data_IF_850562831009
#
_entry.id   IF_850562831009
#
_cell.length_a   1.000
_cell.length_b   1.000
_cell.length_c   1.000
_cell.angle_alpha   90.00
_cell.angle_beta   90.00
_cell.angle_gamma   90.00
#
_symmetry.space_group_name_H-M   'P 1'
#
loop_
_entity.id
_entity.type
_entity.pdbx_description
1 polymer ?
#
# COMPACT_ATOMS: atom_id res chain seq x y z
N UNK A 1 57.09 -44.10 17.37
CA UNK A 1 56.57 -43.75 18.09
C UNK A 1 55.88 -42.74 16.62
N UNK A 2 54.87 -42.90 16.72
CA UNK A 2 54.11 -42.16 14.89
C UNK A 2 52.86 -41.42 15.93
N UNK A 3 52.52 -40.56 16.61
CA UNK A 3 50.90 -40.13 16.99
C UNK A 3 50.19 -40.20 15.63
N UNK A 4 48.97 -40.41 15.81
CA UNK A 4 47.80 -41.04 15.34
C UNK A 4 47.40 -39.57 14.76
N UNK A 5 47.17 -38.81 13.89
CA UNK A 5 46.43 -37.59 13.15
C UNK A 5 44.73 -37.73 13.50
N UNK A 6 44.59 -36.85 14.30
CA UNK A 6 42.54 -36.69 14.79
C UNK A 6 42.29 -35.87 13.45
N UNK A 7 41.17 -36.71 12.99
CA UNK A 7 40.47 -36.13 11.87
C UNK A 7 39.74 -35.33 12.93
N UNK A 8 39.29 -33.97 12.29
CA UNK A 8 38.28 -33.70 12.63
C UNK A 8 37.36 -33.87 11.84
N UNK A 9 35.95 -34.19 12.20
CA UNK A 9 34.99 -34.24 11.69
C UNK A 9 34.21 -33.25 12.21
N UNK A 10 34.00 -32.85 10.69
CA UNK A 10 33.15 -31.19 10.96
C UNK A 10 32.08 -31.52 11.18
N UNK A 11 31.87 -30.85 11.94
CA UNK A 11 30.34 -30.79 12.67
C UNK A 11 29.36 -29.73 11.36
N UNK A 12 28.79 -30.91 10.85
CA UNK A 12 27.86 -30.31 10.22
C UNK A 12 26.81 -29.15 10.91
N UNK A 13 27.16 -28.04 10.38
CA UNK A 13 25.96 -26.78 10.61
C UNK A 13 24.53 -27.71 11.04
N UNK A 14 24.19 -28.09 12.48
CA UNK A 14 22.69 -27.61 12.70
C UNK A 14 22.51 -26.63 12.13
N UNK A 15 21.15 -26.64 11.53
CA UNK A 15 20.47 -25.74 10.65
C UNK A 15 19.14 -25.28 12.21
N UNK A 16 20.13 -24.12 12.53
CA UNK A 16 19.18 -23.29 13.74
C UNK A 16 17.66 -23.11 13.03
N UNK A 17 16.63 -23.90 13.84
CA UNK A 17 15.37 -23.31 13.28
C UNK A 17 14.90 -22.13 13.10
N UNK A 18 14.27 -21.54 12.05
CA UNK A 18 14.04 -20.58 11.81
C UNK A 18 13.64 -19.82 13.13
N UNK A 19 13.67 -18.74 13.32
CA UNK A 19 13.22 -17.28 14.02
C UNK A 19 11.58 -17.03 13.83
N UNK A 20 11.33 -17.33 12.99
CA UNK A 20 10.40 -16.55 12.17
C UNK A 20 9.94 -17.34 10.52
N UNK A 21 8.29 -17.36 10.43
CA UNK A 21 8.24 -17.93 8.86
C UNK A 21 7.50 -16.92 8.16
N UNK A 22 7.64 -16.12 7.33
CA UNK A 22 7.21 -15.16 6.12
C UNK A 22 6.77 -15.44 5.04
N UNK A 23 5.50 -15.32 4.82
CA UNK A 23 5.07 -15.88 3.29
C UNK A 23 5.24 -14.43 3.18
N UNK A 24 5.48 -14.45 1.77
CA UNK A 24 5.07 -12.55 1.01
C UNK A 24 4.33 -13.14 -0.13
N UNK A 25 2.91 -12.39 -0.21
CA UNK A 25 2.41 -12.73 -0.80
C UNK A 25 1.61 -11.19 -2.39
N UNK A 26 2.85 -11.67 -3.26
CA UNK A 26 2.90 -10.90 -4.06
C UNK A 26 4.15 -11.52 -5.19
N UNK A 27 4.34 -10.73 -6.35
CA UNK A 27 5.62 -10.45 -7.09
C UNK A 27 6.08 -9.69 -8.17
N UNK A 28 5.30 -8.28 -7.60
CA UNK A 28 5.65 -7.10 -7.71
C UNK A 28 7.07 -6.47 -7.51
N UNK A 29 7.89 -5.61 -7.51
CA UNK A 29 8.95 -4.62 -6.79
C UNK A 29 9.03 -5.11 -5.83
N UNK A 30 7.83 -4.40 -4.61
CA UNK A 30 7.85 -5.02 -3.32
C UNK A 30 8.14 -5.85 -2.91
N UNK A 31 7.60 -7.10 -3.26
CA UNK A 31 7.73 -8.49 -3.24
C UNK A 31 9.29 -8.81 -3.67
N UNK A 32 10.02 -8.36 -4.16
CA UNK A 32 10.88 -8.90 -4.72
C UNK A 32 12.19 -7.81 -3.96
N UNK A 33 12.02 -7.10 -3.41
CA UNK A 33 13.02 -6.37 -2.47
C UNK A 33 12.20 -7.37 -0.93
N UNK A 34 11.11 -7.47 -0.35
CA UNK A 34 10.98 -8.16 0.87
C UNK A 34 11.51 -9.70 0.61
N UNK A 35 11.85 -10.06 -0.20
CA UNK A 35 12.13 -11.46 -0.26
C UNK A 35 13.47 -11.82 -0.32
N UNK A 36 14.50 -10.84 -1.16
CA UNK A 36 15.81 -10.47 -0.63
C UNK A 36 15.76 -10.29 0.71
N UNK A 37 15.31 -9.09 1.13
CA UNK A 37 15.64 -8.66 2.70
C UNK A 37 15.37 -9.27 3.42
N UNK A 38 14.63 -10.20 3.53
CA UNK A 38 13.69 -10.71 4.70
C UNK A 38 14.74 -12.26 4.56
N UNK A 39 15.19 -12.89 3.18
CA UNK A 39 15.76 -14.12 3.12
C UNK A 39 17.38 -14.12 4.13
N UNK A 40 17.63 -12.85 4.06
CA UNK A 40 18.93 -12.83 4.83
C UNK A 40 19.28 -14.26 5.48
N UNK A 41 20.58 -14.30 5.52
CA UNK A 41 21.32 -15.64 6.43
C UNK A 41 20.60 -14.82 8.01
N UNK A 42 21.60 -14.03 8.18
CA UNK A 42 21.58 -13.20 9.55
C UNK A 42 20.03 -13.24 10.35
N UNK A 43 18.65 -13.01 9.55
CA UNK A 43 17.86 -12.57 10.18
C UNK A 43 17.09 -14.20 10.60
N UNK A 44 17.58 -15.15 10.07
CA UNK A 44 17.21 -16.32 10.66
C UNK A 44 15.06 -16.39 10.37
N UNK A 45 14.97 -16.21 9.22
CA UNK A 45 13.76 -15.98 8.57
C UNK A 45 13.23 -17.12 7.55
N UNK A 46 12.49 -17.84 7.49
CA UNK A 46 12.19 -18.70 6.79
C UNK A 46 11.53 -18.05 5.64
N UNK A 47 11.58 -17.93 4.74
CA UNK A 47 10.39 -16.85 3.72
C UNK A 47 9.98 -17.45 2.70
N UNK A 48 8.62 -17.80 2.12
CA UNK A 48 7.75 -18.36 1.26
C UNK A 48 7.56 -17.39 0.59
N UNK A 49 7.09 -17.12 -1.04
CA UNK A 49 6.28 -16.38 -1.60
C UNK A 49 5.54 -17.11 -2.11
N UNK A 50 4.22 -16.38 -2.71
CA UNK A 50 2.97 -16.72 -3.34
C UNK A 50 2.89 -15.58 -4.88
N UNK A 51 3.07 -16.09 -5.65
CA UNK A 51 3.13 -15.32 -6.66
C UNK A 51 2.25 -16.20 -7.68
N UNK A 52 1.96 -15.31 -9.03
CA UNK A 52 1.29 -16.21 -10.00
C UNK A 52 2.43 -16.67 -10.83
N UNK A 53 3.32 -16.88 -11.09
CA UNK A 53 4.48 -17.34 -12.15
C UNK A 53 5.55 -17.30 -11.00
N UNK A 54 5.46 -18.81 -10.59
CA UNK A 54 6.69 -19.73 -9.13
C UNK A 54 7.50 -19.60 -9.89
N UNK A 55 7.46 -20.09 -11.12
CA UNK A 55 8.50 -20.65 -12.56
C UNK A 55 9.97 -19.82 -12.58
N UNK A 56 9.38 -18.73 -12.59
CA UNK A 56 10.08 -17.49 -12.95
C UNK A 56 11.08 -17.02 -11.77
N UNK A 57 10.70 -17.66 -10.32
CA UNK A 57 11.48 -17.02 -9.38
C UNK A 57 12.79 -18.27 -9.10
N UNK A 58 13.73 -17.42 -8.76
CA UNK A 58 15.22 -18.31 -8.09
C UNK A 58 14.70 -18.32 -6.63
N UNK A 59 15.77 -19.83 -6.13
CA UNK A 59 15.83 -20.04 -4.87
C UNK A 59 16.66 -18.44 -4.14
N UNK A 60 17.42 -17.78 -4.88
CA UNK A 60 17.99 -16.45 -4.36
C UNK A 60 17.68 -15.42 -5.28
N UNK A 61 17.52 -14.67 -4.73
CA UNK A 61 16.98 -13.16 -4.59
C UNK A 61 18.35 -12.17 -4.31
N UNK A 62 18.69 -11.22 -5.42
CA UNK A 62 20.04 -10.42 -4.90
C UNK A 62 19.02 -9.00 -5.06
N UNK A 63 19.40 -8.30 -4.39
CA UNK A 63 18.98 -6.42 -3.95
C UNK A 63 20.32 -5.72 -4.26
N UNK A 64 20.14 -4.83 -5.14
CA UNK A 64 21.44 -4.12 -5.17
C UNK A 64 21.16 -2.77 -4.53
N UNK A 65 22.15 -2.13 -4.18
CA UNK A 65 21.81 -0.94 -2.82
C UNK A 65 22.53 0.34 -3.62
N UNK A 66 23.37 0.24 -4.87
CA UNK A 66 24.46 1.00 -4.87
C UNK A 66 24.18 2.64 -5.31
N UNK A 67 22.89 2.62 -5.77
CA UNK A 67 22.19 4.25 -6.26
C UNK A 67 21.51 4.82 -4.95
N UNK A 68 21.66 4.37 -3.57
CA UNK A 68 20.50 5.24 -2.35
C UNK A 68 22.03 4.94 -1.69
N UNK A 69 21.42 5.39 -0.42
CA UNK A 69 21.95 5.73 1.16
C UNK A 69 22.67 4.73 1.69
N UNK A 70 21.91 3.32 1.37
CA UNK A 70 22.90 2.15 1.81
C UNK A 70 23.36 1.64 0.72
N UNK A 71 24.64 1.98 0.00
CA UNK A 71 25.30 1.70 -0.78
C UNK A 71 26.45 1.22 -0.04
N UNK A 72 26.78 1.33 1.20
CA UNK A 72 27.57 0.61 2.15
C UNK A 72 27.02 -1.08 2.22
N UNK A 73 25.97 -0.97 2.12
CA UNK A 73 25.42 -2.74 2.22
C UNK A 73 26.22 -3.74 1.20
N UNK A 74 26.30 -2.85 0.01
CA UNK A 74 26.62 -3.87 -0.73
C UNK A 74 25.67 -4.49 -2.19
N UNK A 75 25.85 -5.63 -2.23
CA UNK A 75 25.00 -6.51 -2.52
C UNK A 75 24.13 -7.33 -1.51
N UNK A 76 22.85 -7.40 -1.65
CA UNK A 76 21.98 -7.95 -0.69
C UNK A 76 21.77 -9.70 -1.02
N UNK A 77 21.69 -10.22 -0.65
CA UNK A 77 21.44 -11.80 -1.06
C UNK A 77 20.00 -12.46 0.09
N UNK A 78 19.03 -13.07 -0.67
CA UNK A 78 18.05 -13.69 0.42
C UNK A 78 17.16 -14.97 -0.43
N UNK A 79 17.93 -15.53 0.60
CA UNK A 79 17.19 -17.28 0.05
C UNK A 79 15.66 -17.47 0.66
N UNK A 80 14.98 -18.07 -0.63
CA UNK A 80 13.75 -18.72 -0.28
C UNK A 80 14.27 -20.04 -0.12
N UNK A 81 12.57 -20.40 0.65
CA UNK A 81 12.63 -21.36 1.62
C UNK A 81 11.64 -22.02 -0.22
N UNK A 82 10.42 -21.53 -0.48
CA UNK A 82 9.48 -22.07 -0.88
C UNK A 82 8.80 -21.16 -1.97
N UNK A 83 8.37 -21.27 -3.19
CA UNK A 83 7.80 -20.14 -4.30
C UNK A 83 6.62 -21.33 -4.90
N UNK A 84 5.02 -20.28 -5.11
CA UNK A 84 4.36 -21.63 -5.31
C UNK A 84 3.12 -20.25 -5.72
N UNK A 85 2.33 -20.83 -6.84
CA UNK A 85 0.92 -20.43 -7.19
C UNK A 85 -0.15 -20.58 -6.35
N UNK A 86 0.08 -21.61 -5.48
CA UNK A 86 -0.93 -22.59 -5.00
C UNK A 86 -1.02 -21.62 -3.04
N UNK A 87 -1.55 -21.66 -2.38
CA UNK A 87 -1.64 -20.86 -0.87
C UNK A 87 -1.33 -21.76 -0.22
N UNK A 88 -1.40 -23.63 -0.48
CA UNK A 88 -1.61 -24.54 0.64
C UNK A 88 -0.24 -24.99 0.67
N UNK A 89 0.65 -24.90 -0.42
CA UNK A 89 1.98 -24.95 -0.29
C UNK A 89 2.86 -23.82 0.60
N UNK A 90 2.72 -22.31 0.92
CA UNK A 90 3.37 -21.29 1.17
C UNK A 90 2.90 -20.93 2.38
N UNK A 91 1.58 -20.90 2.88
CA UNK A 91 0.71 -20.64 3.48
C UNK A 91 0.64 -21.32 5.21
N UNK A 92 0.39 -22.18 5.05
CA UNK A 92 0.18 -22.88 6.33
C UNK A 92 0.99 -23.31 7.13
N UNK A 93 2.26 -22.77 7.34
CA UNK A 93 3.04 -22.39 8.70
C UNK A 93 3.79 -21.01 8.87
N UNK A 94 3.61 -20.28 7.93
CA UNK A 94 3.23 -18.93 7.86
C UNK A 94 2.82 -17.84 9.57
N UNK A 95 4.16 -17.79 10.10
CA UNK A 95 3.58 -16.67 11.45
C UNK A 95 2.91 -15.67 10.67
N UNK A 96 3.79 -14.90 9.45
CA UNK A 96 3.04 -13.81 8.81
C UNK A 96 2.87 -14.03 7.59
N UNK A 97 1.80 -13.53 6.57
CA UNK A 97 1.37 -13.25 5.39
C UNK A 97 1.47 -11.60 5.20
N UNK A 98 3.01 -11.60 4.43
CA UNK A 98 2.71 -10.30 4.36
C UNK A 98 2.68 -9.54 2.50
N UNK A 99 1.26 -9.11 2.47
CA UNK A 99 0.93 -8.62 1.25
C UNK A 99 1.88 -7.68 0.47
N UNK A 100 2.46 -7.77 0.19
CA UNK A 100 3.38 -6.81 -1.05
C UNK A 100 2.49 -6.80 -2.66
N UNK A 101 1.47 -6.09 -2.99
CA UNK A 101 0.76 -5.62 -3.67
C UNK A 101 0.33 -4.35 -3.92
N UNK A 102 -0.10 -3.80 -4.88
CA UNK A 102 -0.75 -2.42 -5.02
C UNK A 102 -2.36 -2.91 -4.18
N UNK A 103 -3.44 -2.18 -3.98
CA UNK A 103 -4.64 -2.08 -3.55
C UNK A 103 -5.57 -2.69 -4.12
N UNK A 104 -5.58 -2.82 -5.61
CA UNK A 104 -6.35 -3.35 -6.51
C UNK A 104 -6.52 -4.93 -6.38
N UNK A 105 -5.45 -5.41 -5.74
CA UNK A 105 -4.87 -6.85 -5.40
C UNK A 105 -5.04 -7.27 -3.84
N UNK A 106 -5.01 -6.60 -2.91
CA UNK A 106 -5.11 -6.80 -1.69
C UNK A 106 -6.62 -7.70 -1.26
N UNK A 107 -7.95 -7.65 -2.06
CA UNK A 107 -8.83 -7.97 -1.27
C UNK A 107 -8.60 -9.65 -2.25
N UNK A 108 -8.27 -10.09 -3.58
CA UNK A 108 -8.17 -11.12 -3.81
C UNK A 108 -6.76 -12.05 -3.77
N UNK A 109 -6.24 -11.20 -2.77
CA UNK A 109 -5.02 -12.04 -2.81
C UNK A 109 -5.74 -12.38 -0.82
N UNK A 110 -5.96 -11.73 -0.06
CA UNK A 110 -6.52 -11.86 1.18
C UNK A 110 -7.83 -12.89 0.98
N UNK A 111 -8.99 -13.31 0.32
CA UNK A 111 -9.43 -14.43 -0.06
C UNK A 111 -8.86 -15.64 -0.44
N UNK A 112 -7.37 -15.77 -1.36
CA UNK A 112 -6.66 -16.90 -1.72
C UNK A 112 -6.03 -17.12 -0.32
N UNK A 113 -5.42 -16.47 0.43
CA UNK A 113 -4.85 -16.82 1.81
C UNK A 113 -5.65 -17.15 2.78
N UNK A 114 -6.94 -16.94 3.11
CA UNK A 114 -7.82 -16.58 4.50
C UNK A 114 -7.93 -18.24 5.27
N UNK A 115 -7.67 -19.54 3.97
CA UNK A 115 -8.45 -20.78 4.45
C UNK A 115 -7.26 -21.64 4.75
N UNK A 116 -5.69 -20.75 4.44
CA UNK A 116 -4.70 -21.38 4.83
C UNK A 116 -4.03 -20.85 6.31
N UNK A 117 -3.94 -20.13 6.98
CA UNK A 117 -3.36 -19.61 7.83
C UNK A 117 -3.83 -20.40 8.92
N UNK A 118 -2.42 -20.35 9.68
CA UNK A 118 -2.25 -21.32 11.29
C UNK A 118 -3.20 -20.30 12.30
N UNK A 119 -3.69 -21.31 12.86
CA UNK A 119 -4.12 -20.56 14.52
C UNK A 119 -2.89 -19.43 14.57
N UNK A 120 -3.37 -18.39 14.98
CA UNK A 120 -2.49 -17.08 15.59
C UNK A 120 -1.71 -16.36 14.53
N UNK A 121 -2.11 -16.80 13.24
CA UNK A 121 -1.34 -16.22 12.03
C UNK A 121 -1.34 -14.61 12.15
N UNK A 122 -0.42 -13.81 11.68
CA UNK A 122 -0.86 -12.54 11.36
C UNK A 122 -1.02 -12.11 9.67
N UNK A 123 -1.83 -10.87 9.66
CA UNK A 123 -1.88 -10.91 8.20
C UNK A 123 -1.30 -9.18 8.08
N UNK A 124 -0.45 -9.21 7.20
CA UNK A 124 0.54 -7.58 7.24
C UNK A 124 0.00 -7.02 5.36
N UNK A 125 0.35 -5.95 4.99
CA UNK A 125 0.40 -5.31 3.86
C UNK A 125 1.35 -4.61 4.18
N UNK A 126 2.89 -4.20 2.93
CA UNK A 126 3.80 -3.04 3.12
C UNK A 126 3.08 -1.70 2.51
N UNK A 127 1.85 -1.65 2.26
CA UNK A 127 1.05 -0.64 1.89
C UNK A 127 -0.55 -0.65 2.12
N UNK A 128 -0.91 0.16 2.96
CA UNK A 128 -2.09 0.03 3.59
C UNK A 128 -3.43 0.90 2.91
N UNK A 129 -3.11 1.68 1.66
CA UNK A 129 -4.20 1.94 1.42
C UNK A 129 -5.20 1.57 0.65
N UNK A 130 -6.31 2.49 0.64
CA UNK A 130 -8.05 2.04 -0.31
C UNK A 130 -8.71 1.41 0.36
N UNK A 131 -8.61 1.04 1.91
CA UNK A 131 -9.62 0.63 2.61
C UNK A 131 -8.96 -0.77 2.95
N UNK A 132 -7.99 -1.44 3.37
CA UNK A 132 -7.54 -2.60 3.45
C UNK A 132 -8.11 -3.38 4.93
N UNK A 133 -8.43 -2.59 5.94
CA UNK A 133 -9.32 -3.20 7.21
C UNK A 133 -10.64 -3.71 6.31
N UNK A 134 -10.81 -2.97 5.71
CA UNK A 134 -12.54 -3.19 5.18
C UNK A 134 -12.62 -4.30 4.32
N UNK A 135 -11.39 -4.45 3.48
CA UNK A 135 -11.23 -5.69 2.77
C UNK A 135 -10.96 -7.06 3.81
N UNK A 136 -9.63 -6.57 4.73
CA UNK A 136 -9.78 -7.66 5.86
C UNK A 136 -11.03 -8.56 6.27
N UNK A 137 -11.93 -7.48 7.02
CA UNK A 137 -13.06 -7.71 7.62
C UNK A 137 -13.75 -8.92 6.51
N UNK A 138 -14.11 -8.16 5.60
CA UNK A 138 -14.85 -8.98 4.50
C UNK A 138 -14.06 -10.49 3.77
N UNK A 139 -13.02 -10.13 4.10
CA UNK A 139 -11.84 -11.35 3.67
C UNK A 139 -12.10 -12.45 4.76
N UNK A 140 -12.39 -12.16 5.77
CA UNK A 140 -12.40 -13.01 7.02
C UNK A 140 -13.62 -13.21 7.88
N UNK A 141 -14.75 -12.76 6.98
CA UNK A 141 -15.80 -12.95 7.44
C UNK A 141 -16.23 -14.54 7.88
N UNK A 142 -15.68 -15.20 6.81
CA UNK A 142 -16.42 -17.04 7.40
C UNK A 142 -15.39 -17.39 9.20
N UNK A 143 -16.44 -17.47 9.37
CA UNK A 143 -15.73 -18.07 11.12
C UNK A 143 -14.42 -18.95 11.08
N UNK A 144 -14.44 -19.71 10.19
CA UNK A 144 -13.20 -20.70 10.27
C UNK A 144 -11.84 -20.33 10.05
N UNK A 145 -12.08 -19.27 9.07
CA UNK A 145 -11.37 -18.37 8.81
C UNK A 145 -10.92 -17.46 9.74
N UNK A 146 -11.68 -16.37 10.44
CA UNK A 146 -11.35 -15.75 11.73
C UNK A 146 -10.97 -16.28 13.11
N UNK A 147 -11.44 -17.50 13.25
CA UNK A 147 -10.46 -17.91 14.10
C UNK A 147 -9.50 -18.46 14.14
N UNK A 148 -8.42 -18.04 12.99
CA UNK A 148 -6.92 -18.70 12.69
C UNK A 148 -6.80 -17.30 12.87
N UNK A 149 -6.91 -16.49 12.36
CA UNK A 149 -6.10 -14.76 12.50
C UNK A 149 -6.21 -14.12 13.77
N UNK A 150 -4.67 -14.46 13.94
CA UNK A 150 -4.37 -13.42 15.10
C UNK A 150 -4.13 -12.04 15.89
N UNK A 151 -4.24 -11.78 14.23
CA UNK A 151 -4.13 -9.82 14.04
C UNK A 151 -3.53 -9.90 12.61
N UNK A 152 -3.86 -8.31 12.49
CA UNK A 152 -3.37 -7.85 11.09
C UNK A 152 -2.85 -6.26 11.32
N UNK A 153 -2.18 -5.50 10.10
CA UNK A 153 -1.22 -4.70 10.54
C UNK A 153 -1.14 -4.06 8.64
N UNK A 154 -1.33 -2.27 8.91
CA UNK A 154 -0.73 -2.35 7.80
C UNK A 154 0.41 -0.65 7.94
N UNK A 155 1.07 -0.64 7.07
CA UNK A 155 1.71 -0.20 6.39
C UNK A 155 1.20 1.16 5.83
N UNK A 156 1.76 2.30 6.23
CA UNK A 156 1.08 3.68 5.67
C UNK A 156 2.20 3.62 3.93
N UNK A 157 3.80 3.69 4.26
CA UNK A 157 4.07 3.58 2.90
C UNK A 157 4.87 2.58 3.20
N UNK A 158 5.54 2.16 1.51
CA UNK A 158 6.29 1.22 1.33
C UNK A 158 7.59 1.33 2.28
N UNK A 159 8.10 0.30 2.78
CA UNK A 159 9.52 0.46 3.21
C UNK A 159 11.03 1.03 2.56
N UNK A 160 11.08 0.20 1.17
CA UNK A 160 11.65 1.00 0.02
C UNK A 160 11.06 1.73 -1.37
N UNK A 161 11.87 2.43 -1.68
CA UNK A 161 11.64 2.39 -3.17
C UNK A 161 12.58 1.40 -3.80
N UNK A 162 12.13 0.61 -4.32
CA UNK A 162 12.56 -0.26 -5.37
C UNK A 162 12.22 -0.71 -6.90
N UNK A 163 12.64 -1.46 -7.50
CA UNK A 163 12.43 -1.60 -8.71
C UNK A 163 13.14 -2.68 -9.00
N UNK A 164 12.24 -4.02 -9.39
CA UNK A 164 12.76 -5.36 -10.25
C UNK A 164 13.36 -4.40 -11.46
N UNK A 165 14.71 -5.44 -11.30
CA UNK A 165 15.82 -5.46 -12.67
C UNK A 165 15.20 -6.37 -12.97
N UNK A 166 15.59 -7.79 -12.71
CA UNK A 166 15.34 -9.24 -13.27
C UNK A 166 14.21 -10.34 -12.65
N UNK A 167 12.87 -10.28 -13.70
CA UNK A 167 12.15 -10.72 -12.74
C UNK A 167 12.44 -12.09 -12.10
N UNK A 168 12.35 -12.45 -10.90
CA UNK A 168 12.50 -13.32 -9.59
C UNK A 168 13.58 -13.87 -9.61
N UNK A 169 14.66 -12.47 -9.71
CA UNK A 169 16.23 -12.73 -9.54
C UNK A 169 17.08 -11.33 -8.88
N UNK A 170 16.56 -10.56 -9.53
CA UNK A 170 17.64 -8.69 -8.95
C UNK A 170 16.46 -8.08 -9.01
N UNK A 171 16.28 -7.58 -7.83
CA UNK A 171 15.69 -5.76 -7.44
C UNK A 171 17.00 -5.38 -7.61
N UNK A 172 16.18 -3.66 -7.63
CA UNK A 172 17.37 -2.36 -7.37
C UNK A 172 16.70 -1.37 -6.40
N UNK A 173 17.26 -1.29 -4.85
CA UNK A 173 17.20 -0.45 -3.79
C UNK A 173 16.91 1.06 -4.61
N UNK A 174 16.00 1.67 -4.51
CA UNK A 174 16.43 2.90 -5.03
C UNK A 174 16.57 3.67 -3.93
N UNK A 175 15.77 3.52 -2.70
CA UNK A 175 15.91 4.62 -1.28
C UNK A 175 14.83 3.81 -0.22
N UNK A 176 15.72 3.74 0.84
CA UNK A 176 15.20 3.39 2.26
C UNK A 176 14.12 4.53 2.56
N UNK A 177 13.36 4.37 3.45
CA UNK A 177 12.78 5.01 4.22
C UNK A 177 13.04 5.43 5.58
N UNK A 178 13.39 6.39 6.43
CA UNK A 178 14.05 6.60 8.16
C UNK A 178 13.30 5.61 8.82
N UNK A 179 11.78 5.49 8.85
CA UNK A 179 11.02 5.10 9.86
C UNK A 179 9.55 4.24 9.11
N UNK A 180 8.99 3.48 9.56
CA UNK A 180 7.47 2.84 9.03
C UNK A 180 6.72 3.63 9.97
N UNK A 181 5.14 4.05 9.49
CA UNK A 181 4.43 4.01 10.28
C UNK A 181 3.48 3.16 9.66
N UNK A 182 2.94 2.16 10.72
CA UNK A 182 1.73 1.17 10.73
C UNK A 182 0.74 1.63 11.66
N UNK A 183 -0.50 0.53 11.18
CA UNK A 183 -1.47 0.51 12.73
C UNK A 183 -1.90 -0.85 12.54
N UNK A 184 -2.36 -1.15 13.45
CA UNK A 184 -2.31 -2.99 13.87
C UNK A 184 -4.31 -2.98 14.58
N UNK A 185 -4.34 -4.54 14.52
CA UNK A 185 -5.49 -4.44 14.91
C UNK A 185 -5.63 -6.32 15.38
N UNK A 186 -5.84 -6.25 16.29
CA UNK A 186 -6.39 -5.67 17.22
C UNK A 186 -5.44 -4.77 18.27
N UNK A 187 -6.16 -3.75 19.01
CA UNK A 187 -4.96 -3.04 19.49
C UNK A 187 -4.20 -3.50 20.80
N UNK A 188 -4.91 -4.31 20.98
CA UNK A 188 -4.07 -5.35 22.69
C UNK A 188 -2.76 -6.02 21.82
N UNK A 189 -2.40 -5.88 20.29
CA UNK A 189 -1.24 -6.66 19.86
C UNK A 189 -0.40 -5.26 19.22
N UNK A 190 -1.09 -4.04 19.32
CA UNK A 190 -0.02 -2.92 18.59
C UNK A 190 1.28 -2.98 19.24
N UNK A 191 1.62 -2.80 20.10
CA UNK A 191 3.27 -3.09 20.62
C UNK A 191 4.03 -4.34 20.17
N UNK A 192 3.65 -5.58 20.50
CA UNK A 192 4.14 -6.86 19.75
C UNK A 192 4.25 -6.88 18.16
N UNK A 193 3.58 -6.14 17.86
CA UNK A 193 3.49 -5.80 16.07
C UNK A 193 4.33 -4.91 15.92
N UNK A 194 4.00 -3.85 16.37
CA UNK A 194 5.55 -2.66 16.24
C UNK A 194 6.97 -3.14 16.26
N UNK A 195 6.77 -4.28 16.85
CA UNK A 195 8.75 -5.02 17.57
C UNK A 195 8.55 -5.81 15.92
N UNK A 196 7.71 -6.52 15.88
CA UNK A 196 7.71 -7.48 14.60
C UNK A 196 8.10 -6.47 13.32
N UNK A 197 7.21 -5.77 13.01
CA UNK A 197 7.55 -4.71 11.91
C UNK A 197 9.47 -4.13 11.93
N UNK A 198 9.37 -3.93 13.01
CA UNK A 198 10.99 -3.06 13.15
C UNK A 198 11.98 -3.85 12.97
N UNK A 199 11.81 -5.55 13.42
CA UNK A 199 12.48 -6.41 13.48
C UNK A 199 12.36 -7.08 11.52
N UNK A 200 11.16 -6.96 11.28
CA UNK A 200 11.32 -7.47 9.71
C UNK A 200 12.43 -6.80 8.88
N UNK A 201 11.76 -5.13 9.04
CA UNK A 201 12.84 -4.05 8.21
C UNK A 201 13.77 -3.70 8.48
N UNK A 202 14.07 -3.84 9.85
CA UNK A 202 14.92 -3.02 10.49
C UNK A 202 15.38 -1.29 10.34
N UNK A 203 13.71 -1.34 10.64
CA UNK A 203 13.25 0.03 10.83
C UNK A 203 12.92 0.33 12.01
N UNK A 204 12.74 1.62 12.40
CA UNK A 204 11.71 1.94 13.68
C UNK A 204 10.19 2.15 13.51
N UNK A 205 9.39 1.83 13.87
CA UNK A 205 7.80 1.50 13.77
C UNK A 205 7.34 2.60 14.72
N UNK A 206 6.22 3.82 14.01
CA UNK A 206 5.49 4.15 15.10
C UNK A 206 4.36 3.58 14.69
N UNK A 207 3.37 3.90 16.01
CA UNK A 207 1.82 3.42 15.29
C UNK A 207 1.06 4.89 14.81
N UNK A 208 0.36 4.37 14.13
CA UNK A 208 -0.86 5.72 13.52
C UNK A 208 -2.13 5.07 14.39
N UNK A 209 -2.83 5.89 14.71
CA UNK A 209 -4.04 5.34 15.78
C UNK A 209 -5.18 4.29 15.08
N UNK A 210 -5.53 4.72 13.68
CA UNK A 210 -6.37 3.32 13.34
C UNK A 210 -5.86 3.68 11.52
N UNK A 211 -6.45 2.42 11.30
CA UNK A 211 -6.51 2.27 9.35
C UNK A 211 -7.00 3.38 9.00
N UNK A 212 -7.97 4.74 8.53
CA UNK A 212 -8.86 5.40 8.51
C UNK A 212 -7.51 6.68 8.29
N UNK A 213 -6.73 6.78 9.32
CA UNK A 213 -5.38 7.37 9.54
C UNK A 213 -4.22 7.13 7.88
N UNK A 214 -4.57 6.20 7.71
CA UNK A 214 -4.03 5.56 6.52
C UNK A 214 -4.96 5.64 5.26
N UNK A 215 -5.76 5.22 5.36
CA UNK A 215 -6.73 5.52 4.09
C UNK A 215 -6.75 6.79 3.47
N UNK A 216 -7.38 7.44 4.32
CA UNK A 216 -7.55 9.36 4.42
C UNK A 216 -5.97 9.92 4.38
N UNK A 217 -4.89 9.49 4.80
CA UNK A 217 -3.45 9.80 4.34
C UNK A 217 -3.68 10.56 2.78
N UNK A 218 -3.38 11.89 2.46
CA UNK A 218 -3.91 12.44 1.30
C UNK A 218 -2.18 11.83 0.00
N UNK A 219 -1.74 10.89 -0.41
CA UNK A 219 -0.64 10.79 -1.08
C UNK A 219 -1.26 10.22 -2.87
N UNK A 220 -0.85 9.14 -3.20
CA UNK A 220 -1.36 9.03 -4.90
C UNK A 220 -2.29 9.07 -5.32
N UNK A 221 -3.45 8.77 -4.18
CA UNK A 221 -4.92 8.91 -4.45
C UNK A 221 -5.72 10.45 -4.93
N UNK A 222 -4.78 11.29 -4.93
CA UNK A 222 -4.88 12.83 -5.66
C UNK A 222 -3.71 13.21 -6.16
N UNK A 223 -2.83 13.17 -6.04
CA UNK A 223 -1.47 13.57 -6.39
C UNK A 223 -1.74 12.95 -8.01
N UNK A 224 -1.52 12.11 -8.24
CA UNK A 224 -1.53 10.88 -9.60
C UNK A 224 -2.94 11.71 -10.58
N UNK A 225 -3.89 11.91 -9.96
CA UNK A 225 -5.29 11.99 -10.43
C UNK A 225 -5.43 13.84 -11.26
N UNK A 226 -4.62 14.59 -9.85
CA UNK A 226 -4.36 16.32 -10.21
C UNK A 226 -3.23 15.98 -11.64
N UNK A 227 -1.95 15.67 -11.20
CA UNK A 227 -1.41 16.05 -12.13
C UNK A 227 -1.31 15.20 -13.62
N UNK A 228 -1.70 14.34 -13.12
CA UNK A 228 -2.04 13.18 -15.14
C UNK A 228 -3.34 14.32 -15.95
N UNK A 229 -4.18 14.92 -15.28
CA UNK A 229 -5.33 15.83 -15.51
C UNK A 229 -4.67 17.12 -16.03
N UNK A 230 -3.03 17.50 -15.63
CA UNK A 230 -2.85 18.55 -15.86
C UNK A 230 -1.89 18.62 -17.23
N UNK A 231 -1.55 17.03 -16.86
CA UNK A 231 -0.54 17.34 -18.68
C UNK A 231 -1.54 16.71 -19.41
N UNK A 232 -2.33 16.19 -19.52
CA UNK A 232 -3.19 15.50 -20.46
C UNK A 232 -5.07 16.34 -20.84
N UNK A 233 -5.09 17.06 -20.08
CA UNK A 233 -6.43 17.54 -19.99
C UNK A 233 -7.24 17.92 -21.80
N UNK A 234 -6.03 18.58 -22.31
CA UNK A 234 -5.91 19.29 -23.62
C UNK A 234 -5.89 18.08 -24.49
N UNK A 235 -6.06 17.02 -24.35
CA UNK A 235 -5.89 15.30 -25.01
C UNK A 235 -7.27 15.54 -25.90
N UNK A 236 -7.21 15.09 -27.01
CA UNK A 236 -8.42 15.06 -28.10
C UNK A 236 -9.29 13.66 -27.94
N UNK A 237 -8.49 12.83 -27.30
CA UNK A 237 -8.66 11.41 -26.76
C UNK A 237 -8.53 10.33 -28.16
N UNK A 238 -7.63 11.22 -29.43
CA UNK A 238 -7.66 10.51 -30.46
C UNK A 238 -6.11 10.66 -31.25
N UNK A 239 -5.68 11.68 -31.16
CA UNK A 239 -4.47 12.03 -32.07
C UNK A 239 -3.01 11.66 -30.95
N UNK A 240 -2.39 11.52 -31.19
CA UNK A 240 -1.35 10.73 -31.07
C UNK A 240 -0.24 12.22 -30.12
N UNK A 241 -0.09 12.47 -29.34
CA UNK A 241 0.75 13.49 -28.12
C UNK A 241 2.23 13.63 -28.91
N UNK A 242 2.85 14.48 -29.57
CA UNK A 242 4.22 14.38 -29.69
C UNK A 242 5.35 14.58 -28.23
N UNK A 243 6.26 14.60 -28.34
CA UNK A 243 7.02 14.05 -27.18
C UNK A 243 6.99 15.46 -26.88
N UNK A 244 7.40 16.76 -27.18
CA UNK A 244 7.29 17.41 -26.54
C UNK A 244 6.16 18.43 -26.29
N UNK A 245 5.06 17.62 -26.31
CA UNK A 245 3.75 17.92 -25.82
C UNK A 245 3.32 17.54 -24.18
N UNK A 246 4.44 16.78 -24.05
CA UNK A 246 4.33 15.88 -22.86
C UNK A 246 5.49 16.64 -21.87
N UNK A 247 4.97 17.09 -20.41
CA UNK A 247 5.80 16.90 -19.42
C UNK A 247 6.25 15.58 -19.00
N UNK A 248 7.38 15.03 -19.24
CA UNK A 248 8.14 13.84 -18.69
C UNK A 248 8.19 13.99 -17.70
N UNK A 249 8.67 15.14 -16.81
CA UNK A 249 8.57 15.13 -15.27
C UNK A 249 7.32 15.36 -14.64
N UNK A 250 7.09 14.08 -13.45
CA UNK A 250 5.79 13.68 -13.37
C UNK A 250 5.67 14.90 -12.02
N UNK A 251 6.89 14.97 -11.33
CA UNK A 251 6.88 15.77 -10.09
C UNK A 251 7.71 16.90 -10.45
N UNK A 252 8.86 16.80 -10.75
CA UNK A 252 9.78 17.86 -10.77
C UNK A 252 9.47 19.08 -12.12
N UNK A 253 8.72 18.87 -12.89
CA UNK A 253 7.40 19.23 -13.58
C UNK A 253 6.22 19.90 -13.00
N UNK A 254 6.26 19.64 -11.77
CA UNK A 254 4.49 20.20 -11.64
C UNK A 254 4.21 21.70 -11.60
N UNK A 255 3.06 21.63 -12.19
CA UNK A 255 3.12 23.16 -12.78
C UNK A 255 1.58 23.63 -11.98
N UNK A 256 1.37 24.76 -12.05
CA UNK A 256 0.00 25.44 -11.28
C UNK A 256 -0.82 24.87 -10.76
N UNK A 257 -1.33 24.21 -12.50
CA UNK A 257 -2.97 24.06 -12.80
C UNK A 257 -2.73 22.61 -12.19
N UNK A 258 -1.51 21.55 -12.12
CA UNK A 258 -1.45 20.48 -11.29
C UNK A 258 -2.09 20.67 -9.75
N UNK A 259 -1.01 21.95 -9.26
CA UNK A 259 -1.07 22.45 -7.86
C UNK A 259 -2.67 22.68 -7.26
N UNK A 260 -3.31 23.77 -8.18
CA UNK A 260 -4.35 24.16 -7.96
C UNK A 260 -5.28 22.55 -7.69
N UNK A 261 -5.57 22.07 -9.02
CA UNK A 261 -6.28 20.87 -8.58
C UNK A 261 -6.09 19.99 -7.61
N UNK A 262 -4.37 19.51 -7.12
CA UNK A 262 -4.05 18.84 -5.73
C UNK A 262 -4.72 19.40 -4.55
N UNK A 263 -4.98 20.85 -4.77
CA UNK A 263 -5.09 21.25 -3.54
C UNK A 263 -6.66 21.62 -3.45
N UNK A 264 -7.62 21.55 -4.51
CA UNK A 264 -9.02 21.63 -4.10
C UNK A 264 -9.38 19.83 -3.74
N UNK A 265 -8.67 18.95 -4.75
CA UNK A 265 -8.66 17.75 -4.12
C UNK A 265 -8.33 17.48 -2.50
N UNK A 266 -6.97 17.79 -1.97
CA UNK A 266 -6.69 18.18 -0.46
C UNK A 266 -8.29 18.45 0.52
N UNK A 267 -8.33 19.72 -0.21
CA UNK A 267 -9.77 20.53 0.56
C UNK A 267 -10.78 19.74 0.81
N UNK A 268 -11.17 18.67 0.06
CA UNK A 268 -12.28 18.12 0.07
C UNK A 268 -12.02 16.87 0.83
N UNK A 269 -10.75 16.48 0.84
CA UNK A 269 -10.55 15.21 1.82
C UNK A 269 -10.27 16.03 3.36
N UNK A 270 -10.04 17.09 3.55
CA UNK A 270 -9.72 17.71 4.74
C UNK A 270 -11.36 17.95 5.35
N UNK A 271 -12.21 18.19 4.44
CA UNK A 271 -13.75 18.57 4.56
C UNK A 271 -14.12 17.17 5.25
N UNK A 272 -14.43 15.56 4.23
CA UNK A 272 -14.32 14.35 4.78
C UNK A 272 -13.82 14.35 6.15
N UNK A 273 -12.63 14.26 6.35
CA UNK A 273 -11.65 14.26 7.49
C UNK A 273 -12.65 15.00 8.74
N UNK A 274 -12.72 16.05 8.72
CA UNK A 274 -13.71 17.11 9.66
C UNK A 274 -15.06 16.50 9.90
N UNK A 275 -16.03 16.46 8.95
CA UNK A 275 -17.08 15.38 9.06
C UNK A 275 -17.41 14.39 9.59
N UNK A 276 -16.45 13.07 10.05
CA UNK A 276 -15.72 12.22 10.20
C UNK A 276 -15.81 12.49 12.19
N UNK A 277 -13.89 13.62 12.18
CA UNK A 277 -14.45 13.72 13.79
C UNK A 277 -15.71 14.41 13.93
N UNK A 278 -16.22 15.26 13.57
CA UNK A 278 -17.41 15.53 14.27
C UNK A 278 -18.75 14.47 14.40
N UNK A 279 -18.66 13.84 13.44
CA UNK A 279 -19.62 12.77 14.14
C UNK A 279 -19.22 12.01 14.82
N UNK A 280 -18.33 11.52 14.73
CA UNK A 280 -17.47 11.01 15.60
C UNK A 280 -16.20 11.09 16.77
N UNK A 281 -16.12 11.94 17.22
CA UNK A 281 -15.77 12.31 18.14
C UNK A 281 -14.17 11.61 18.89
N UNK A 282 -14.49 10.28 19.26
CA UNK A 282 -13.36 9.19 19.64
C UNK A 282 -12.40 9.12 18.35
N UNK A 283 -12.94 9.48 17.08
CA UNK A 283 -12.03 9.10 16.38
C UNK A 283 -11.03 10.08 16.00
N UNK A 284 -9.39 8.89 15.92
CA UNK A 284 -8.40 10.47 15.96
C UNK A 284 -7.81 9.90 14.52
N UNK A 285 -8.19 11.19 14.07
CA UNK A 285 -7.49 11.60 12.74
C UNK A 285 -6.31 12.44 12.36
N UNK A 286 -5.90 13.07 13.34
CA UNK A 286 -4.97 13.95 13.86
C UNK A 286 -4.18 13.80 13.20
N UNK A 287 -2.96 12.88 12.16
CA UNK A 287 -2.01 12.28 11.80
C UNK A 287 -2.32 12.66 10.23
N UNK A 288 -3.87 12.57 9.99
CA UNK A 288 -4.28 12.79 8.63
C UNK A 288 -3.87 14.69 8.33
N UNK A 289 -3.03 15.05 7.72
CA UNK A 289 -2.78 16.66 7.21
C UNK A 289 -3.62 17.05 6.21
N UNK A 290 -3.76 18.26 6.00
CA UNK A 290 -3.37 18.72 4.38
C UNK A 290 -2.18 18.20 3.53
N UNK A 291 -2.40 18.14 2.28
CA UNK A 291 -1.20 17.40 1.13
C UNK A 291 0.46 18.38 1.25
N UNK A 292 0.20 19.29 1.94
CA UNK A 292 1.27 20.65 1.19
C UNK A 292 2.01 20.19 2.49
N UNK A 293 1.46 20.26 3.88
CA UNK A 293 2.09 19.81 5.41
C UNK A 293 2.47 18.13 5.16
N UNK A 294 1.72 17.45 5.18
CA UNK A 294 2.02 15.88 4.69
C UNK A 294 3.34 15.81 4.02
N UNK A 295 3.50 16.46 2.93
CA UNK A 295 4.69 16.01 1.86
C UNK A 295 5.99 16.71 3.05
N UNK A 296 5.45 18.13 3.16
CA UNK A 296 6.79 18.80 4.04
C UNK A 296 7.06 18.14 5.39
N UNK A 297 6.26 17.47 6.13
CA UNK A 297 6.82 16.88 7.26
C UNK A 297 7.32 15.48 6.94
N UNK A 298 6.83 14.87 5.70
CA UNK A 298 7.47 13.81 5.03
C UNK A 298 8.94 13.65 4.90
N UNK A 299 9.14 14.22 3.65
CA UNK A 299 10.66 14.62 3.00
C UNK A 299 11.19 15.68 3.43
N UNK A 300 10.85 16.87 4.56
CA UNK A 300 11.67 17.46 5.20
C UNK A 300 13.03 18.44 4.55
N UNK A 301 14.01 17.90 4.65
CA UNK A 301 15.39 18.58 4.22
C UNK A 301 14.97 18.35 2.30
N UNK A 302 14.33 17.14 2.11
CA UNK A 302 14.55 16.85 0.75
C UNK A 302 13.56 17.79 0.04
N UNK A 303 12.67 18.68 0.32
CA UNK A 303 11.64 20.06 0.00
C UNK A 303 12.45 21.32 -0.03
N UNK A 304 13.35 21.65 -0.90
CA UNK A 304 14.09 22.71 -0.95
C UNK A 304 13.14 24.31 -1.19
N UNK A 305 12.07 24.63 -1.59
CA UNK A 305 11.44 26.09 -1.61
C UNK A 305 9.68 25.22 -0.53
N UNK A 306 9.31 25.65 0.02
CA UNK A 306 8.14 25.12 0.98
C UNK A 306 6.93 26.62 0.72
N UNK A 307 7.27 27.43 -0.37
CA UNK A 307 6.67 28.70 -0.40
C UNK A 307 4.86 28.44 -1.02
N UNK A 308 5.20 27.51 -2.55
CA UNK A 308 3.44 26.98 -2.56
C UNK A 308 3.49 25.69 -2.81
N UNK A 309 2.51 24.85 -3.02
CA UNK A 309 2.18 23.89 -3.37
C UNK A 309 3.14 22.88 -4.59
N UNK A 310 2.99 24.50 -5.77
CA UNK A 310 3.34 23.85 -6.65
C UNK A 310 5.65 23.46 -6.22
N UNK A 311 5.64 24.42 -5.80
CA UNK A 311 6.93 24.42 -5.15
C UNK A 311 7.20 23.22 -4.31
N UNK A 312 6.45 22.87 -3.46
CA UNK A 312 6.99 22.11 -2.66
C UNK A 312 7.16 20.55 -3.84
N UNK A 313 6.01 20.13 -4.74
CA UNK A 313 6.50 19.10 -5.48
C UNK A 313 7.57 19.05 -6.24
N UNK A 314 7.86 20.37 -7.16
CA UNK A 314 8.56 20.57 -8.06
C UNK A 314 10.33 20.84 -7.51
N UNK A 315 10.27 21.06 -6.19
CA UNK A 315 11.88 20.86 -5.44
C UNK A 315 12.19 20.10 -4.83
N UNK A 316 11.38 19.04 -4.69
CA UNK A 316 11.59 17.53 -4.28
C UNK A 316 12.06 16.65 -4.44
N UNK A 317 13.47 16.67 -4.14
CA UNK A 317 14.61 15.93 -4.77
C UNK A 317 14.33 13.97 -4.22
N UNK A 318 13.10 13.74 -3.93
CA UNK A 318 12.52 12.45 -3.62
C UNK A 318 11.60 12.11 -4.62
N UNK A 319 11.36 13.27 -5.48
CA UNK A 319 10.61 12.95 -6.68
C UNK A 319 10.99 13.02 -8.38
N UNK A 320 12.57 13.42 -8.12
CA UNK A 320 13.20 14.32 -9.34
C UNK A 320 13.26 12.92 -10.46
N UNK A 321 13.39 11.53 -10.07
CA UNK A 321 13.13 10.38 -10.87
C UNK A 321 12.48 10.13 -11.54
N UNK A 322 11.09 10.99 -11.40
CA UNK A 322 9.39 9.69 -11.79
C UNK A 322 9.50 10.55 -13.18
N UNK A 323 9.41 9.76 -14.11
CA UNK A 323 8.53 9.83 -15.43
C UNK A 323 7.21 9.72 -15.59
N UNK A 324 6.60 10.91 -16.25
CA UNK A 324 5.20 10.90 -16.80
C UNK A 324 4.90 9.58 -17.38
N UNK A 325 4.25 8.31 -16.45
CA UNK A 325 3.37 7.42 -17.76
C UNK A 325 2.76 7.92 -19.08
N UNK A 326 3.74 7.59 -20.69
CA UNK A 326 2.52 7.30 -21.34
C UNK A 326 2.84 6.15 -22.35
N UNK A 327 1.60 5.57 -23.01
CA UNK A 327 2.33 4.34 -24.02
C UNK A 327 2.65 5.21 -25.02
N UNK A 328 3.81 4.64 -25.72
CA UNK A 328 4.39 4.98 -27.24
C UNK A 328 3.42 3.91 -28.31
N UNK A 329 2.67 4.94 -29.28
CA UNK A 329 2.25 4.52 -30.44
C UNK A 329 2.84 5.10 -31.64
N UNK A 330 2.19 4.70 -32.55
CA UNK A 330 2.31 5.27 -33.99
C UNK A 330 2.17 6.72 -34.43
N UNK A 331 3.33 7.60 -34.43
CA UNK A 331 3.02 9.32 -34.23
C UNK A 331 3.26 9.46 -32.68
N UNK A 332 3.11 9.14 -31.86
CA UNK A 332 3.74 10.06 -30.78
C UNK A 332 3.15 9.06 -29.33
N UNK A 333 2.54 9.79 -28.53
CA UNK A 333 2.28 9.19 -27.37
C UNK A 333 0.69 9.29 -27.31
N UNK A 334 0.48 8.11 -26.35
CA UNK A 334 -0.89 8.44 -25.86
C UNK A 334 -0.96 8.43 -24.21
N UNK A 335 -2.08 8.40 -23.19
CA UNK A 335 -1.99 8.22 -21.99
C UNK A 335 -1.97 7.07 -21.36
N UNK A 336 -1.42 6.45 -20.56
CA UNK A 336 -1.20 5.34 -20.03
C UNK A 336 -1.96 4.69 -19.23
N UNK A 337 -3.96 4.53 -19.85
CA UNK A 337 -4.76 4.33 -19.20
C UNK A 337 -4.20 2.67 -18.94
N UNK A 338 -3.94 1.72 -19.04
CA UNK A 338 -3.95 0.93 -18.52
C UNK A 338 -2.79 0.84 -17.36
N UNK A 339 -2.30 1.86 -16.82
CA UNK A 339 -0.92 2.12 -15.70
C UNK A 339 -2.03 1.93 -13.77
N UNK A 340 -1.20 2.09 -12.94
CA UNK A 340 -1.42 1.97 -11.97
C UNK A 340 -2.29 3.29 -11.88
N UNK A 341 -1.76 4.38 -12.30
CA UNK A 341 -2.49 6.21 -12.19
C UNK A 341 -3.90 5.77 -12.27
N UNK A 342 -4.66 5.13 -13.27
CA UNK A 342 -6.17 5.30 -13.29
C UNK A 342 -6.72 3.60 -12.68
N UNK A 343 -6.04 2.55 -12.83
CA UNK A 343 -6.16 1.23 -12.55
C UNK A 343 -5.90 1.21 -10.40
N UNK A 344 -5.38 2.06 -10.09
CA UNK A 344 -5.77 2.04 -8.30
C UNK A 344 -5.95 3.19 -7.94
N UNK A 345 -5.45 4.63 -8.36
CA UNK A 345 -5.80 5.58 -7.83
C UNK A 345 -7.21 6.25 -8.07
N UNK A 346 -7.85 5.38 -9.13
CA UNK A 346 -9.14 5.91 -9.17
C UNK A 346 -10.48 4.94 -8.09
N UNK A 347 -10.22 3.64 -8.89
CA UNK A 347 -11.18 3.04 -8.08
C UNK A 347 -11.10 2.60 -6.59
N UNK A 348 -9.78 2.72 -6.24
CA UNK A 348 -8.89 2.32 -4.87
C UNK A 348 -8.70 3.39 -4.51
N UNK A 349 -8.37 5.03 -4.99
CA UNK A 349 -8.25 5.97 -4.42
C UNK A 349 -9.59 7.20 -4.59
N UNK A 350 -9.61 7.84 -5.52
CA UNK A 350 -10.59 8.29 -5.62
C UNK A 350 -12.80 8.51 -4.95
N UNK A 351 -12.73 6.70 -5.85
CA UNK A 351 -14.21 6.66 -5.58
C UNK A 351 -13.93 6.26 -4.39
N UNK A 352 -12.94 5.50 -3.02
CA UNK A 352 -12.84 5.69 -1.50
C UNK A 352 -13.29 6.58 -0.95
N UNK A 353 -12.90 7.88 -1.46
CA UNK A 353 -13.11 9.63 -0.87
C UNK A 353 -14.38 9.26 -1.45
N UNK A 354 -14.59 9.47 -1.92
CA UNK A 354 -16.41 9.95 -2.95
C UNK A 354 -17.43 9.06 -1.94
N UNK A 355 -16.95 7.90 -2.31
CA UNK A 355 -17.82 6.88 -0.60
C UNK A 355 -18.22 7.45 0.29
N UNK A 356 -16.83 7.71 1.16
CA UNK A 356 -17.12 7.94 2.37
C UNK A 356 -18.04 9.48 2.25
N UNK A 357 -17.54 10.25 1.51
CA UNK A 357 -18.03 11.78 1.21
C UNK A 357 -19.88 11.92 1.23
N UNK A 358 -20.51 10.39 0.13
CA UNK A 358 -21.51 10.68 0.00
C UNK A 358 -22.28 9.83 1.43
N UNK A 359 -21.63 9.05 2.54
CA UNK A 359 -22.30 8.55 3.66
C UNK A 359 -21.76 9.58 4.56
N UNK A 360 -21.70 10.64 4.61
CA UNK A 360 -21.06 11.32 5.79
C UNK A 360 -22.04 13.18 4.82
N UNK A 361 -22.80 13.33 3.63
CA UNK A 361 -23.28 14.03 2.94
C UNK A 361 -22.35 15.54 3.06
N UNK A 362 -20.74 14.88 2.66
CA UNK A 362 -19.97 16.28 2.11
C UNK A 362 -19.79 16.33 0.51
N UNK A 363 -20.36 17.91 0.09
CA UNK A 363 -19.90 17.58 -1.40
C UNK A 363 -18.36 17.83 -1.85
N UNK A 364 -18.03 17.18 -3.12
CA UNK A 364 -16.92 16.80 -3.42
C UNK A 364 -16.89 17.01 -4.74
N UNK A 365 -17.16 18.38 -5.48
CA UNK A 365 -17.26 18.47 -6.90
C UNK A 365 -15.61 18.34 -7.71
N UNK A 366 -14.52 18.35 -6.79
CA UNK A 366 -13.71 18.35 -7.49
C UNK A 366 -13.17 17.27 -7.57
N UNK A 367 -13.39 16.09 -6.39
CA UNK A 367 -13.24 14.95 -6.74
C UNK A 367 -14.47 14.21 -7.46
N UNK A 368 -15.33 14.66 -7.94
CA UNK A 368 -16.39 14.52 -9.13
C UNK A 368 -15.59 14.69 -10.43
N UNK A 369 -15.30 15.41 -10.64
CA UNK A 369 -14.86 16.30 -11.92
C UNK A 369 -13.36 15.53 -12.25
N UNK A 370 -12.50 14.93 -11.20
CA UNK A 370 -11.76 14.01 -11.39
C UNK A 370 -11.85 12.53 -11.53
N UNK A 371 -12.79 12.03 -11.26
CA UNK A 371 -13.04 10.79 -11.66
C UNK A 371 -14.11 10.77 -12.88
N UNK A 372 -14.88 12.07 -13.06
CA UNK A 372 -15.62 11.95 -14.25
C UNK A 372 -14.45 11.86 -15.66
N UNK A 373 -13.41 12.65 -15.51
CA UNK A 373 -12.41 13.13 -16.74
C UNK A 373 -11.86 11.76 -16.73
N UNK A 374 -11.12 11.35 -15.34
CA UNK A 374 -10.21 9.89 -15.38
C UNK A 374 -11.35 8.96 -16.20
N UNK A 375 -12.29 8.28 -15.52
CA UNK A 375 -13.32 7.29 -16.42
C UNK A 375 -13.34 7.41 -17.51
N UNK A 376 -13.30 8.90 -18.25
CA UNK A 376 -13.84 8.34 -19.78
C UNK A 376 -12.57 8.19 -20.46
N UNK A 377 -11.39 8.47 -19.92
CA UNK A 377 -10.24 7.57 -21.00
C UNK A 377 -10.05 6.47 -20.27
N UNK A 378 -10.69 5.80 -19.32
CA UNK A 378 -10.70 4.53 -18.92
C UNK A 378 -11.94 3.63 -19.72
N UNK A 379 -12.76 4.34 -20.22
CA UNK A 379 -14.07 3.97 -20.83
C UNK A 379 -14.96 2.91 -19.83
N UNK A 380 -14.85 3.28 -18.48
CA UNK A 380 -15.44 2.98 -17.32
C UNK A 380 -17.04 4.33 -16.99
N UNK A 381 -17.83 3.86 -15.88
CA UNK A 381 -18.69 4.49 -15.02
C UNK A 381 -18.98 4.85 -13.94
N UNK A 382 -17.61 5.31 -13.14
CA UNK A 382 -17.45 4.99 -11.61
C UNK A 382 -18.70 5.96 -11.33
N UNK A 383 -18.43 7.12 -11.41
CA UNK A 383 -19.68 8.40 -11.09
C UNK A 383 -21.15 8.48 -12.04
N UNK A 384 -22.09 8.66 -11.75
CA UNK A 384 -23.11 8.78 -12.44
C UNK A 384 -24.04 9.94 -12.03
N UNK A 385 -24.40 10.84 -12.86
CA UNK A 385 -25.43 11.77 -12.04
C UNK A 385 -25.11 12.30 -10.65
N UNK A 386 -23.63 12.69 -10.46
CA UNK A 386 -23.09 13.29 -9.05
C UNK A 386 -22.65 12.27 -7.83
N UNK A 387 -23.04 10.87 -8.29
CA UNK A 387 -22.90 9.53 -7.01
C UNK A 387 -21.79 8.77 -8.11
N UNK A 388 -21.70 7.48 -6.95
CA UNK A 388 -21.15 6.64 -7.08
C UNK A 388 -22.15 5.87 -8.17
N UNK A 389 -21.57 5.19 -9.31
CA UNK A 389 -22.67 4.28 -9.89
C UNK A 389 -22.42 2.61 -9.45
N UNK A 390 -23.76 2.63 -8.53
CA UNK A 390 -23.45 0.80 -7.82
C UNK A 390 -23.24 0.14 -8.47
N UNK A 391 -23.24 -0.27 -10.06
CA UNK A 391 -22.77 -1.23 -10.66
C UNK A 391 -21.37 -1.81 -10.69
N UNK A 392 -20.98 -0.42 -10.62
CA UNK A 392 -19.17 -0.25 -10.20
C UNK A 392 -18.79 -0.44 -9.04
N UNK A 393 -19.23 0.16 -8.06
CA UNK A 393 -18.90 0.07 -6.60
C UNK A 393 -18.06 -1.83 -6.38
N UNK A 394 -18.32 -2.98 -6.92
CA UNK A 394 -17.54 -3.63 -6.34
C UNK A 394 -16.40 -3.94 -6.99
N UNK A 395 -16.02 -2.61 -8.10
CA UNK A 395 -14.58 -3.36 -9.18
C UNK A 395 -13.94 -1.73 -8.71
N UNK A 396 -14.48 -1.68 -7.02
CA UNK A 396 -13.54 -0.40 -6.01
C UNK A 396 -13.11 -1.03 -5.11
N UNK A 397 -12.50 -0.36 -4.10
CA UNK A 397 -12.34 -0.52 -2.52
C UNK A 397 -13.16 0.04 -1.64
N UNK A 398 -13.82 1.18 -2.25
CA UNK A 398 -14.96 1.67 -1.57
C UNK A 398 -15.61 1.35 -0.28
N UNK A 399 -15.94 1.98 0.93
CA UNK A 399 -16.64 0.70 1.99
C UNK A 399 -18.08 -0.22 1.51
N UNK A 400 -18.83 0.49 1.00
CA UNK A 400 -20.06 -0.07 0.36
C UNK A 400 -19.72 -1.25 -0.68
N UNK A 401 -18.19 -1.13 -1.54
CA UNK A 401 -17.51 -2.80 -2.07
C UNK A 401 -17.98 -3.63 -1.05
N UNK A 402 -17.25 -3.35 0.54
CA UNK A 402 -17.45 -4.67 1.40
C UNK A 402 -18.62 -4.96 2.13
N UNK A 403 -19.54 -4.13 1.53
CA UNK A 403 -21.10 -4.06 2.48
C UNK A 403 -21.12 -3.14 3.72
N UNK A 404 -20.33 -1.85 4.04
CA UNK A 404 -20.62 -1.23 4.42
C UNK A 404 -21.14 0.01 4.18
N UNK A 405 -22.37 0.29 4.66
CA UNK A 405 -23.19 1.13 3.87
C UNK A 405 -23.53 2.42 4.91
N UNK A 406 -23.45 2.26 6.47
CA UNK A 406 -23.66 3.29 7.37
C UNK A 406 -21.91 3.85 7.61
N UNK A 407 -22.09 5.36 7.81
CA UNK A 407 -20.96 5.69 8.82
C UNK A 407 -20.62 4.90 9.78
N UNK A 408 -21.59 4.90 10.79
CA UNK A 408 -20.93 3.57 11.55
C UNK A 408 -20.03 2.42 11.50
N UNK A 409 -20.82 1.82 10.61
CA UNK A 409 -19.97 0.49 9.85
C UNK A 409 -18.59 1.19 9.01
N UNK A 410 -18.22 2.06 8.52
CA UNK A 410 -16.97 2.54 7.98
C UNK A 410 -16.23 2.34 9.04
N UNK A 411 -16.98 3.28 10.06
CA UNK A 411 -15.79 4.09 11.48
C UNK A 411 -14.92 2.82 12.10
N UNK A 412 -16.27 2.18 12.89
CA UNK A 412 -16.27 0.70 13.39
C UNK A 412 -14.83 -0.08 13.58
N UNK A 413 -14.30 -0.18 12.18
CA UNK A 413 -12.61 -0.93 12.55
C UNK A 413 -12.03 -0.39 12.94
N UNK A 414 -12.10 0.94 12.77
CA UNK A 414 -10.83 2.23 13.51
C UNK A 414 -10.55 2.42 14.57
N UNK A 415 -11.72 2.32 15.20
CA UNK A 415 -12.58 2.78 16.72
C UNK A 415 -12.07 1.81 17.18
N UNK A 416 -12.25 0.31 16.75
CA UNK A 416 -11.68 -0.74 17.49
C UNK A 416 -10.00 -0.85 17.44
N UNK A 417 -9.72 -0.19 16.45
CA UNK A 417 -8.16 -0.61 16.33
C UNK A 417 -7.64 0.48 17.41
N UNK A 418 -8.42 1.58 17.96
CA UNK A 418 -7.77 2.30 18.92
C UNK A 418 -8.33 1.93 21.00
N UNK A 419 -8.68 0.81 20.76
CA UNK A 419 -9.44 0.13 22.01
C UNK A 419 -10.76 0.77 22.67
N UNK A 420 -11.18 1.61 22.07
CA UNK A 420 -12.33 2.03 21.97
C UNK A 420 -13.88 1.20 22.28
N UNK A 421 -14.89 1.14 23.43
CA UNK A 421 -15.58 0.68 23.39
C UNK A 421 -16.66 1.26 22.86
N UNK A 422 -17.56 0.61 21.67
CA UNK A 422 -18.38 1.55 21.33
C UNK A 422 -19.80 1.44 21.65
N UNK A 423 -20.50 2.62 22.06
CA UNK A 423 -21.56 2.94 23.28
C UNK A 423 -22.95 1.70 22.31
N UNK A 424 -22.86 1.31 20.83
CA UNK A 424 -23.43 0.34 20.00
C UNK A 424 -23.75 -0.89 20.04
N UNK A 425 -22.78 -1.26 21.43
CA UNK A 425 -21.71 -2.63 21.18
C UNK A 425 -23.21 -4.02 21.58
N UNK A 426 -23.35 -4.51 20.25
CA UNK A 426 -23.30 -5.61 19.83
C UNK A 426 -22.31 -5.60 18.67
N UNK A 427 -20.97 -5.75 19.02
CA UNK A 427 -20.18 -5.54 17.59
C UNK A 427 -19.45 -6.60 18.14
N UNK A 428 -18.22 -7.51 17.61
CA UNK A 428 -17.15 -8.74 17.45
C UNK A 428 -15.93 -7.97 16.78
N UNK A 429 -14.83 -8.51 17.32
CA UNK A 429 -14.12 -8.07 16.99
C UNK A 429 -13.42 -7.76 16.06
N UNK A 430 -13.94 -8.26 14.68
CA UNK A 430 -14.12 -7.48 13.19
C UNK A 430 -15.32 -6.16 12.76
N UNK A 431 -15.44 -5.80 13.96
CA UNK A 431 -16.16 -4.40 13.77
C UNK A 431 -18.28 -4.66 13.07
N UNK A 432 -17.97 -5.95 13.24
CA UNK A 432 -19.49 -6.82 12.73
C UNK A 432 -20.21 -6.28 13.96
N UNK A 433 -21.45 -5.99 13.76
CA UNK A 433 -23.21 -5.46 14.45
C UNK A 433 -23.56 -7.53 14.30
N UNK A 434 -23.03 -8.12 15.72
CA UNK A 434 -23.77 -8.68 16.27
C UNK A 434 -25.12 -8.60 16.65
N UNK A 435 -26.37 -9.42 15.98
CA UNK A 435 -27.57 -8.98 16.36
C UNK A 435 -28.21 -9.68 17.57
#
# INVERSE_FOLDING_TARGET
MGAPSTVSAGVAAQSKAPLLTVCICGGGNAAHAAAAWLGQAHKNIRVNVLTRQPEKWQKEIRMETKICRWSHLGSISGKLNAVSADPAEVVPEADVCLVCAPANAHFPLLEKIRGHLKAGGIVGTVFGQGGFDWAMLKAFEPEECRKKLGGYFALQNLPWLCRTLSYGSVVELIGPKDYLNATVVPGSLAQPVRLLISLLFDMPCRLLPNFMCITLSPSNQIIHPARYYSIFHKWDGKTPMKESEIQWGLYNEFDDLAAEWLEKLSTELQAIKKALTNKFPELDLSSVLPIKERVIQHYGDDVKDTSTLQKVFATNRGYAGCKTPATPVEGGFIPAVNGRLFNEDVPFGLCVLKDIAEQMDVPTPSIDFMIDWHQKLMGKEFLKDGKLNPEMIPQTSAPRAYGLNTPEEIVAPSLMAQNITLPFAHIDMLGRLLN
#
